data_IF_725715398895
#
_entry.id   IF_725715398895
#
_cell.length_a   1.000
_cell.length_b   1.000
_cell.length_c   1.000
_cell.angle_alpha   90.00
_cell.angle_beta   90.00
_cell.angle_gamma   90.00
#
_symmetry.space_group_name_H-M   'P 1'
#
loop_
_entity.id
_entity.type
_entity.pdbx_description
1 polymer ?
#
# COMPACT_ATOMS: atom_id res chain seq x y z
N UNK A 1 -21.66 -17.13 3.67
CA UNK A 1 -19.88 -16.48 3.79
C UNK A 1 -19.30 -17.27 3.33
N UNK A 2 -18.65 -16.31 2.82
CA UNK A 2 -17.30 -17.38 2.13
C UNK A 2 -15.96 -18.01 2.55
N UNK A 3 -15.41 -18.88 1.99
CA UNK A 3 -14.36 -18.71 2.35
C UNK A 3 -12.95 -17.59 2.38
N UNK A 4 -13.45 -16.70 1.08
CA UNK A 4 -12.02 -15.42 1.17
C UNK A 4 -13.18 -14.58 2.40
N UNK A 5 -14.50 -14.24 3.00
CA UNK A 5 -14.46 -13.70 3.41
C UNK A 5 -14.29 -14.32 4.67
N UNK A 6 -13.78 -15.08 5.26
CA UNK A 6 -13.12 -15.76 6.07
C UNK A 6 -11.99 -14.77 6.53
N UNK A 7 -11.29 -15.33 5.74
CA UNK A 7 -10.11 -14.95 5.88
C UNK A 7 -9.45 -13.16 5.42
N UNK A 8 -10.31 -12.83 5.05
CA UNK A 8 -10.13 -11.16 5.20
C UNK A 8 -10.31 -10.72 6.35
N UNK A 9 -11.68 -11.57 7.13
CA UNK A 9 -11.31 -11.17 8.33
C UNK A 9 -10.37 -11.28 9.30
N UNK A 10 -10.01 -12.40 9.20
CA UNK A 10 -8.68 -12.58 9.79
C UNK A 10 -7.42 -11.88 9.63
N UNK A 11 -7.64 -11.90 8.31
CA UNK A 11 -6.01 -10.47 7.87
C UNK A 11 -6.56 -9.19 8.46
N UNK A 12 -7.77 -8.54 8.71
CA UNK A 12 -7.71 -7.26 9.46
C UNK A 12 -7.71 -7.19 10.54
N UNK A 13 -8.23 -8.14 11.15
CA UNK A 13 -8.23 -8.45 12.51
C UNK A 13 -6.47 -8.50 13.00
N UNK A 14 -5.98 -9.28 12.17
CA UNK A 14 -4.10 -9.16 12.33
C UNK A 14 -3.60 -7.99 12.27
N UNK A 15 -4.23 -7.35 11.40
CA UNK A 15 -3.71 -6.00 11.16
C UNK A 15 -4.25 -4.93 11.81
N UNK A 16 -5.19 -5.02 12.87
CA UNK A 16 -5.98 -4.12 13.77
C UNK A 16 -5.06 -4.47 14.93
N UNK A 17 -4.66 -5.67 15.41
CA UNK A 17 -3.93 -6.21 16.66
C UNK A 17 -2.14 -5.91 16.58
N UNK A 18 -1.80 -6.46 15.44
CA UNK A 18 -0.15 -6.34 15.21
C UNK A 18 0.44 -5.25 14.17
N UNK A 19 -0.32 -4.47 13.00
CA UNK A 19 0.04 -3.50 12.56
C UNK A 19 0.58 -4.30 10.99
N UNK A 20 1.55 -3.59 10.56
CA UNK A 20 1.82 -4.31 9.05
C UNK A 20 2.78 -5.11 9.44
N UNK A 21 3.80 -5.30 10.31
CA UNK A 21 4.64 -5.77 10.52
C UNK A 21 5.12 -6.97 10.36
N UNK A 22 4.08 -7.67 10.78
CA UNK A 22 3.93 -9.34 10.79
C UNK A 22 3.82 -9.55 9.40
N UNK A 23 3.60 -8.85 8.12
CA UNK A 23 2.84 -8.94 7.10
C UNK A 23 4.09 -9.10 6.43
N UNK A 24 4.32 -9.76 5.07
CA UNK A 24 4.71 -9.61 4.22
C UNK A 24 4.06 -8.92 3.13
N UNK A 25 5.71 -8.56 2.00
CA UNK A 25 5.18 -7.30 1.32
C UNK A 25 3.72 -7.51 0.61
N UNK A 26 3.27 -9.07 0.12
CA UNK A 26 2.40 -9.52 -0.56
C UNK A 26 1.24 -9.41 0.14
N UNK A 27 1.39 -10.09 1.09
CA UNK A 27 0.06 -10.01 2.23
C UNK A 27 -0.66 -8.61 2.79
N UNK A 28 0.03 -7.62 2.76
CA UNK A 28 0.27 -5.92 2.86
C UNK A 28 -0.48 -5.89 1.59
N UNK A 29 -0.02 -6.28 0.85
CA UNK A 29 -0.91 -5.28 -0.54
C UNK A 29 -2.10 -6.26 -0.81
N UNK A 30 -2.44 -7.33 -0.38
CA UNK A 30 -2.91 -8.05 -0.23
C UNK A 30 -4.79 -7.78 0.44
N UNK A 31 -4.26 -7.31 1.28
CA UNK A 31 -5.02 -6.31 2.68
C UNK A 31 -5.65 -5.41 2.05
N UNK A 32 -4.75 -4.16 1.54
CA UNK A 32 -5.18 -3.20 0.66
C UNK A 32 -6.45 -3.42 -0.74
N UNK A 33 -6.09 -4.51 -1.26
CA UNK A 33 -6.90 -4.82 -1.98
C UNK A 33 -8.26 -5.72 -1.95
N UNK A 34 -8.38 -6.18 -0.43
CA UNK A 34 -9.42 -6.15 -0.36
C UNK A 34 -10.72 -4.97 -0.25
N UNK A 35 -10.12 -3.82 -0.27
CA UNK A 35 -11.28 -3.02 -0.50
C UNK A 35 -11.59 -2.70 -1.87
N UNK A 36 -10.69 -3.21 -2.60
CA UNK A 36 -11.06 -2.31 -4.18
C UNK A 36 -12.16 -3.52 -5.42
N UNK A 37 -11.25 -5.09 -4.37
CA UNK A 37 -11.38 -6.24 -5.20
C UNK A 37 -12.45 -6.76 -4.25
N UNK A 38 -14.02 -6.95 -3.96
CA UNK A 38 -14.59 -7.17 -3.08
C UNK A 38 -15.01 -8.69 -3.53
N UNK A 39 -15.07 -9.32 -4.47
CA UNK A 39 -15.13 -10.55 -5.00
C UNK A 39 -14.47 -11.82 -5.44
N UNK A 40 -13.03 -11.59 -5.74
CA UNK A 40 -12.12 -12.32 -5.54
C UNK A 40 -11.11 -12.83 -4.18
N UNK A 41 -10.21 -13.68 -5.07
CA UNK A 41 -9.01 -13.74 -4.11
C UNK A 41 -8.06 -13.42 -4.53
N UNK A 42 -7.88 -12.19 -3.60
CA UNK A 42 -6.63 -10.94 -3.70
C UNK A 42 -5.44 -12.04 -3.72
N UNK A 43 -4.95 -13.13 -3.06
CA UNK A 43 -4.06 -13.14 -2.74
C UNK A 43 -2.96 -13.40 -3.97
N UNK A 44 -3.83 -14.29 -4.90
CA UNK A 44 -2.42 -14.28 -6.57
C UNK A 44 -2.76 -12.91 -7.20
N UNK A 45 -3.54 -12.37 -6.72
CA UNK A 45 -4.00 -11.07 -7.69
C UNK A 45 -2.09 -9.93 -7.27
N UNK A 46 -2.32 -10.22 -5.84
CA UNK A 46 -0.85 -9.38 -4.92
C UNK A 46 0.40 -10.07 -5.38
N UNK A 47 0.45 -11.40 -5.40
CA UNK A 47 1.63 -11.66 -5.74
C UNK A 47 2.14 -11.61 -7.33
N UNK A 48 1.45 -11.56 -8.53
CA UNK A 48 1.10 -11.06 -9.84
C UNK A 48 1.70 -9.59 -9.87
N UNK A 49 1.03 -8.83 -9.26
CA UNK A 49 1.63 -7.57 -9.21
C UNK A 49 3.13 -6.99 -8.78
N UNK A 50 3.11 -7.94 -7.49
CA UNK A 50 4.53 -7.98 -6.83
C UNK A 50 5.55 -8.59 -7.94
N UNK A 51 5.39 -9.63 -8.78
CA UNK A 51 6.19 -10.32 -9.87
C UNK A 51 6.56 -9.64 -10.59
N UNK A 52 5.43 -8.55 -11.09
CA UNK A 52 5.57 -8.23 -12.24
C UNK A 52 6.03 -6.64 -12.13
N UNK A 53 6.04 -5.81 -11.30
CA UNK A 53 6.98 -4.40 -10.71
C UNK A 53 7.86 -4.61 -10.13
N UNK A 54 8.30 -6.18 -9.18
CA UNK A 54 9.65 -6.44 -8.60
C UNK A 54 9.57 -6.34 -7.27
N UNK A 55 8.52 -5.22 -6.71
CA UNK A 55 8.40 -5.17 -4.98
C UNK A 55 7.76 -3.97 -4.86
N UNK A 56 7.43 -4.14 -3.67
CA UNK A 56 6.08 -3.52 -3.11
C UNK A 56 6.02 -1.58 -3.70
N UNK A 57 7.14 -1.05 -3.64
CA UNK A 57 7.56 0.20 -4.18
C UNK A 57 7.18 0.18 -5.82
N UNK A 58 7.57 -0.74 -6.60
CA UNK A 58 7.42 -0.62 -7.79
C UNK A 58 5.60 -0.82 -8.63
N UNK A 59 5.15 -1.23 -7.50
CA UNK A 59 3.66 -1.48 -7.47
C UNK A 59 3.25 -0.33 -7.85
N UNK A 60 3.39 0.32 -6.46
CA UNK A 60 2.72 1.68 -6.12
C UNK A 60 3.43 3.03 -6.86
N UNK A 61 4.04 2.58 -7.60
CA UNK A 61 4.75 3.61 -8.48
C UNK A 61 4.40 3.58 -9.85
N UNK A 62 3.73 1.86 -10.02
CA UNK A 62 3.74 2.14 -11.34
C UNK A 62 2.55 2.80 -12.29
N UNK A 63 2.30 3.16 -13.78
CA UNK A 63 1.27 3.87 -13.96
C UNK A 63 -0.25 2.95 -13.90
N UNK A 64 -1.17 3.61 -14.53
CA UNK A 64 -2.60 2.82 -14.23
C UNK A 64 -2.56 2.02 -15.12
N UNK A 65 -2.48 1.91 -16.17
CA UNK A 65 -2.35 2.04 -17.61
C UNK A 65 -1.99 0.13 -17.09
N UNK A 66 -0.49 0.26 -16.80
CA UNK A 66 0.62 -1.09 -16.49
C UNK A 66 -0.18 -1.97 -15.24
N UNK A 67 -0.97 -1.55 -14.27
CA UNK A 67 -1.54 -2.20 -13.11
C UNK A 67 -2.72 -2.50 -13.89
N UNK A 68 -3.36 -2.10 -14.89
CA UNK A 68 -5.18 -2.71 -15.42
C UNK A 68 -4.24 -3.93 -16.22
N UNK A 69 -2.79 -3.81 -16.37
CA UNK A 69 -3.00 -5.32 -17.33
C UNK A 69 -2.65 -6.65 -16.92
N UNK A 70 -2.71 -6.23 -15.37
CA UNK A 70 -2.44 -7.29 -14.20
C UNK A 70 -3.52 -8.63 -14.33
N UNK A 71 -3.86 -9.48 -14.77
CA UNK A 71 -5.19 -10.02 -14.57
C UNK A 71 -5.79 -9.83 -12.83
N UNK A 72 -6.68 -9.40 -13.18
CA UNK A 72 -7.61 -9.17 -11.53
C UNK A 72 -7.73 -7.60 -11.17
N UNK A 73 -6.84 -6.79 -11.84
CA UNK A 73 -6.79 -5.26 -11.50
C UNK A 73 -7.45 -4.62 -12.43
N UNK A 74 -8.76 -4.17 -12.41
CA UNK A 74 -9.48 -3.01 -12.71
C UNK A 74 -9.01 -1.88 -12.26
N UNK A 75 -9.90 -0.82 -12.46
CA UNK A 75 -9.84 0.17 -12.45
C UNK A 75 -9.69 0.71 -10.88
N UNK A 76 -10.93 0.51 -10.66
CA UNK A 76 -10.68 0.56 -9.06
C UNK A 76 -9.85 0.53 -8.32
N UNK A 77 -8.97 -0.88 -8.66
CA UNK A 77 -8.22 -1.88 -7.66
C UNK A 77 -6.45 -0.84 -8.45
N UNK A 78 -6.52 -0.24 -9.26
CA UNK A 78 -5.50 0.72 -10.19
C UNK A 78 -5.68 1.86 -9.52
N UNK A 79 -7.20 2.29 -9.54
CA UNK A 79 -6.77 3.66 -8.73
C UNK A 79 -6.99 3.75 -7.36
N UNK A 80 -6.76 2.45 -6.64
CA UNK A 80 -6.48 2.92 -5.26
C UNK A 80 -5.17 3.06 -4.83
N UNK A 81 -4.38 2.10 -5.67
CA UNK A 81 -3.29 1.57 -5.68
C UNK A 81 -2.21 3.14 -6.18
N UNK A 82 -2.48 3.74 -7.13
CA UNK A 82 -2.45 4.86 -7.35
C UNK A 82 -2.54 5.96 -6.24
N UNK A 83 -3.38 5.88 -5.55
CA UNK A 83 -4.01 7.06 -4.44
C UNK A 83 -2.51 7.51 -3.81
N UNK A 84 -2.29 6.11 -3.36
CA UNK A 84 -1.70 5.78 -2.06
C UNK A 84 -0.20 6.91 -1.81
N UNK A 85 0.57 6.62 -2.73
CA UNK A 85 1.56 8.32 -2.85
C UNK A 85 1.50 9.33 -2.39
N UNK A 86 0.63 9.82 -3.48
CA UNK A 86 0.06 11.44 -3.37
C UNK A 86 -0.90 11.52 -1.65
N UNK A 87 -1.29 10.34 -1.19
CA UNK A 87 -2.23 10.77 0.23
C UNK A 87 -0.99 10.61 1.22
N UNK A 88 0.07 9.77 1.25
CA UNK A 88 0.69 9.73 1.61
C UNK A 88 1.86 11.42 1.67
N UNK A 89 1.50 11.80 0.60
CA UNK A 89 2.13 12.98 0.29
C UNK A 89 1.27 14.18 1.07
N UNK A 90 0.25 13.87 1.12
CA UNK A 90 -0.49 15.02 1.43
C UNK A 90 -0.72 15.06 2.98
N UNK A 91 -0.56 13.71 3.70
CA UNK A 91 -0.66 13.87 4.93
C UNK A 91 0.54 14.06 5.66
N UNK A 92 1.76 14.26 5.15
CA UNK A 92 2.79 14.29 5.56
C UNK A 92 3.20 15.68 5.59
N UNK A 93 2.51 16.83 4.74
CA UNK A 93 2.60 18.15 4.20
C UNK A 93 1.26 18.76 4.87
N UNK A 94 0.22 18.34 5.41
CA UNK A 94 -0.95 19.10 5.69
C UNK A 94 -0.63 19.04 7.35
N UNK A 95 0.06 17.86 7.94
CA UNK A 95 -0.16 18.22 9.29
C UNK A 95 1.20 19.43 9.65
N UNK A 96 1.78 19.58 9.43
CA UNK A 96 2.83 21.01 9.21
C UNK A 96 3.77 20.18 9.94
N UNK A 97 3.32 19.46 10.83
CA UNK A 97 4.73 19.09 12.39
C UNK A 97 4.23 17.41 12.32
N UNK A 98 5.64 16.85 11.96
CA UNK A 98 5.86 15.66 11.85
C UNK A 98 6.43 14.70 12.50
N UNK A 99 7.16 15.73 13.85
CA UNK A 99 7.64 15.41 15.19
C UNK A 99 6.80 14.08 15.53
N UNK A 100 5.05 14.67 15.64
CA UNK A 100 4.34 14.11 16.68
C UNK A 100 4.04 12.41 16.10
N UNK A 101 4.32 12.54 15.07
CA UNK A 101 4.07 11.35 14.21
C UNK A 101 5.37 10.29 14.71
N UNK A 102 5.95 10.63 15.41
CA UNK A 102 7.27 9.60 16.42
C UNK A 102 6.77 9.08 17.53
N UNK A 103 5.49 9.27 18.10
CA UNK A 103 5.66 8.61 19.52
C UNK A 103 5.25 7.20 19.22
N UNK A 104 5.05 6.39 17.90
CA UNK A 104 5.01 5.22 18.16
C UNK A 104 5.95 4.61 16.39
N UNK A 105 5.92 2.99 16.95
CA UNK A 105 6.51 2.94 16.05
C UNK A 105 6.35 2.51 14.67
N UNK A 106 4.61 2.48 14.78
CA UNK A 106 3.84 2.53 13.66
C UNK A 106 4.00 3.68 12.69
N UNK A 107 4.02 4.73 13.50
CA UNK A 107 3.94 6.04 12.92
C UNK A 107 5.55 6.61 11.98
N UNK A 108 6.15 6.00 13.01
CA UNK A 108 7.29 6.15 12.56
C UNK A 108 7.71 5.43 11.12
N UNK A 109 7.22 4.58 11.14
CA UNK A 109 7.22 3.61 9.71
C UNK A 109 6.07 3.96 8.62
N UNK A 110 5.27 5.30 8.61
CA UNK A 110 4.52 5.47 7.87
C UNK A 110 5.50 6.70 7.50
N UNK A 111 5.61 7.47 7.95
CA UNK A 111 6.82 8.67 7.90
C UNK A 111 7.72 8.07 6.84
N UNK A 112 8.52 7.30 7.44
CA UNK A 112 9.64 7.17 6.38
C UNK A 112 9.59 6.72 4.85
N UNK A 113 8.42 6.13 5.02
CA UNK A 113 7.77 5.85 3.57
C UNK A 113 7.50 6.88 2.72
N UNK A 114 6.72 7.64 3.23
CA UNK A 114 5.96 8.90 2.74
C UNK A 114 7.58 9.82 2.47
N UNK A 115 8.39 9.72 3.62
CA UNK A 115 9.49 10.82 3.09
C UNK A 115 10.37 10.34 1.88
N UNK A 116 10.65 8.74 1.76
CA UNK A 116 11.61 8.23 0.97
C UNK A 116 10.67 8.19 -0.60
N UNK A 117 9.27 7.80 -0.47
CA UNK A 117 8.87 8.27 -1.86
C UNK A 117 7.99 9.19 -2.40
N UNK A 118 7.87 10.31 -1.40
CA UNK A 118 7.29 11.32 -1.92
C UNK A 118 7.85 12.74 -1.59
N UNK A 119 9.44 12.67 -1.38
CA UNK A 119 10.05 13.63 -0.81
C UNK A 119 10.01 13.88 -2.89
N UNK A 120 10.62 15.28 -2.87
CA UNK A 120 11.37 15.86 -4.26
C UNK A 120 12.56 15.20 -4.49
N UNK A 121 12.97 15.35 -5.44
CA UNK A 121 13.88 14.54 -5.84
C UNK A 121 14.68 14.95 -5.35
N UNK A 122 15.81 13.97 -5.00
CA UNK A 122 17.06 14.09 -4.23
C UNK A 122 17.82 15.18 -4.94
N UNK A 123 17.61 15.67 -5.45
CA UNK A 123 18.56 16.71 -6.03
C UNK A 123 18.15 17.25 -5.39
N UNK A 124 17.33 18.03 -5.31
CA UNK A 124 16.99 18.73 -4.36
C UNK A 124 17.42 17.95 -3.22
N UNK A 125 17.83 17.19 -3.01
CA UNK A 125 17.85 16.86 -1.94
C UNK A 125 19.05 16.60 -1.86
N UNK A 126 19.44 17.16 -2.49
CA UNK A 126 21.11 16.77 -2.97
C UNK A 126 21.24 17.88 -1.97
N UNK A 127 21.43 17.76 -1.84
CA UNK A 127 21.80 18.31 -1.50
C UNK A 127 21.76 18.66 -0.92
#
# INVERSE_FOLDING_TARGET
>A
MSVHEGHRQRKKEQFREHGLDAFADHEALELLLYYAIPRQDTNPIAHRLIERFGSLEGVFSAPAYELQKVEGVGENAATLIRLLFPLCRRVRTSGGRHEVIFNTRENIGAYFICLLYTSPSPRDRSL
#
